data_IF_097132964747
#
_entry.id   IF_097132964747
#
_cell.length_a   1.000
_cell.length_b   1.000
_cell.length_c   1.000
_cell.angle_alpha   90.00
_cell.angle_beta   90.00
_cell.angle_gamma   90.00
#
_symmetry.space_group_name_H-M   'P 1'
#
loop_
_entity.id
_entity.type
_entity.pdbx_description
1 polymer ?
#
# COMPACT_ATOMS: atom_id res chain seq x y z
N UNK A 1 174.59 131.75 -115.98
CA UNK A 1 174.41 131.56 -117.17
C UNK A 1 175.09 129.66 -117.58
N UNK A 2 173.86 129.04 -117.51
CA UNK A 2 172.12 129.20 -117.88
C UNK A 2 171.77 129.00 -116.66
N UNK A 3 170.72 130.08 -116.21
CA UNK A 3 169.85 130.39 -115.43
C UNK A 3 168.42 128.84 -115.63
N UNK A 4 168.55 127.86 -114.98
CA UNK A 4 167.22 127.36 -115.16
C UNK A 4 165.74 127.10 -114.70
N UNK A 5 165.21 127.50 -115.35
CA UNK A 5 163.93 127.83 -115.21
C UNK A 5 162.84 127.74 -114.18
N UNK A 6 161.79 127.99 -113.48
CA UNK A 6 161.30 127.48 -112.50
C UNK A 6 159.89 126.41 -112.62
N UNK A 7 159.72 126.63 -114.42
CA UNK A 7 159.14 125.10 -114.47
C UNK A 7 159.46 123.94 -114.45
N UNK A 8 161.29 123.86 -114.65
CA UNK A 8 161.97 122.77 -114.78
C UNK A 8 161.97 122.23 -113.44
N UNK A 9 162.40 123.16 -112.52
CA UNK A 9 161.92 122.97 -110.95
C UNK A 9 160.91 122.16 -110.90
N UNK A 10 159.60 122.61 -110.95
CA UNK A 10 158.77 121.49 -110.61
C UNK A 10 158.61 120.58 -111.27
N UNK A 11 158.76 120.61 -112.36
CA UNK A 11 159.25 119.22 -113.19
C UNK A 11 160.39 117.93 -112.58
N UNK A 12 161.09 118.50 -111.85
CA UNK A 12 162.08 118.38 -111.37
C UNK A 12 161.98 117.34 -109.79
N UNK A 13 160.76 118.36 -108.94
CA UNK A 13 160.30 117.67 -107.81
C UNK A 13 158.95 116.78 -107.54
N UNK A 14 158.32 116.61 -109.11
CA UNK A 14 157.70 115.93 -109.73
C UNK A 14 158.46 114.59 -109.82
N UNK A 15 159.24 115.26 -110.53
CA UNK A 15 160.04 113.43 -111.15
C UNK A 15 160.63 112.90 -109.79
N UNK A 16 161.40 113.81 -108.97
CA UNK A 16 161.97 113.64 -107.92
C UNK A 16 160.92 112.93 -106.70
N UNK A 17 159.97 113.21 -106.53
CA UNK A 17 158.45 112.40 -106.16
C UNK A 17 158.30 111.28 -106.51
N UNK A 18 158.14 110.96 -107.74
CA UNK A 18 157.99 109.68 -109.17
C UNK A 18 159.24 109.24 -108.75
N UNK A 19 161.19 109.66 -108.64
CA UNK A 19 161.63 108.57 -108.44
C UNK A 19 161.68 108.40 -106.93
N UNK A 20 161.47 109.28 -106.05
CA UNK A 20 161.09 108.24 -104.75
C UNK A 20 159.79 107.63 -104.31
N UNK A 21 158.88 107.99 -104.96
CA UNK A 21 157.87 106.67 -104.62
C UNK A 21 158.47 105.30 -105.62
N UNK A 22 158.87 105.22 -106.67
CA UNK A 22 159.55 104.56 -107.45
C UNK A 22 160.44 104.02 -106.84
N UNK A 23 161.27 104.29 -106.10
CA UNK A 23 162.61 103.81 -105.21
C UNK A 23 161.65 103.08 -104.12
N UNK A 24 160.93 103.99 -103.20
CA UNK A 24 160.34 103.02 -102.50
C UNK A 24 159.66 101.92 -102.96
N UNK A 25 159.28 101.57 -104.09
CA UNK A 25 158.01 100.72 -104.43
C UNK A 25 159.34 99.63 -104.86
N UNK A 26 160.51 100.28 -105.44
CA UNK A 26 161.29 99.24 -106.07
C UNK A 26 161.94 98.46 -104.74
N UNK A 27 162.20 99.30 -103.55
CA UNK A 27 162.57 98.78 -102.65
C UNK A 27 161.52 97.46 -101.86
N UNK A 28 160.34 97.51 -102.12
CA UNK A 28 159.36 96.60 -101.83
C UNK A 28 159.32 95.83 -102.95
N UNK A 29 159.68 95.62 -104.31
CA UNK A 29 159.51 94.58 -105.20
C UNK A 29 160.80 93.83 -105.43
N UNK A 30 161.94 94.53 -105.42
CA UNK A 30 163.23 94.33 -105.77
C UNK A 30 163.46 93.12 -104.30
N UNK A 31 162.89 93.67 -103.01
CA UNK A 31 163.08 92.71 -101.83
C UNK A 31 162.31 91.41 -101.71
N UNK A 32 162.63 90.26 -102.55
CA UNK A 32 161.68 89.18 -102.72
C UNK A 32 161.53 88.70 -101.15
N UNK A 33 161.89 89.02 -100.06
CA UNK A 33 161.57 88.75 -98.97
C UNK A 33 160.16 89.48 -99.02
N UNK A 34 160.07 90.77 -99.14
CA UNK A 34 159.03 91.40 -98.75
C UNK A 34 157.70 91.61 -99.98
N UNK A 35 158.22 90.80 -100.91
CA UNK A 35 157.15 90.63 -102.01
C UNK A 35 156.88 88.98 -101.70
N UNK A 36 157.54 88.07 -101.34
CA UNK A 36 156.65 86.74 -101.07
C UNK A 36 156.11 86.71 -99.11
N UNK A 37 156.36 87.63 -98.46
CA UNK A 37 156.18 87.37 -97.23
C UNK A 37 156.13 88.88 -96.51
N UNK A 38 155.71 89.98 -96.97
CA UNK A 38 155.05 90.95 -97.02
C UNK A 38 153.65 91.52 -95.82
N UNK A 39 153.96 92.16 -94.77
CA UNK A 39 152.73 92.23 -94.21
C UNK A 39 153.29 93.38 -93.13
N UNK A 40 151.88 93.89 -92.20
CA UNK A 40 152.58 95.40 -91.76
C UNK A 40 151.94 94.65 -90.03
N UNK A 41 152.80 94.44 -89.49
CA UNK A 41 153.04 93.79 -88.37
C UNK A 41 152.25 94.75 -87.18
N UNK A 42 152.93 95.66 -87.48
CA UNK A 42 151.59 97.22 -86.45
C UNK A 42 149.89 97.47 -86.68
N UNK A 43 149.74 97.23 -88.11
CA UNK A 43 148.24 97.18 -88.23
C UNK A 43 147.88 95.70 -87.95
N UNK A 44 148.55 94.36 -88.00
CA UNK A 44 147.78 93.02 -87.59
C UNK A 44 148.02 93.02 -85.97
N UNK A 45 148.97 93.74 -85.23
CA UNK A 45 148.24 94.05 -83.87
C UNK A 45 147.73 94.73 -83.40
N UNK A 46 147.17 95.81 -84.09
CA UNK A 46 145.99 96.07 -83.78
C UNK A 46 144.43 95.62 -83.72
N UNK A 47 144.52 94.92 -85.05
CA UNK A 47 143.59 93.75 -85.35
C UNK A 47 143.27 92.81 -84.68
N UNK A 48 144.39 92.25 -83.97
CA UNK A 48 144.12 91.68 -83.01
C UNK A 48 143.65 91.73 -81.89
N UNK A 49 144.44 93.15 -81.51
CA UNK A 49 143.80 93.71 -80.26
C UNK A 49 142.50 94.15 -80.29
N UNK A 50 142.01 94.62 -81.51
CA UNK A 50 140.45 94.71 -81.75
C UNK A 50 139.71 93.47 -81.39
N UNK A 51 140.39 92.07 -81.63
CA UNK A 51 139.63 91.19 -82.19
C UNK A 51 139.67 90.86 -80.46
N UNK A 52 140.67 90.70 -79.58
CA UNK A 52 140.99 90.59 -78.27
C UNK A 52 139.69 91.14 -77.51
N UNK A 53 139.38 92.33 -77.58
CA UNK A 53 138.74 93.12 -77.14
C UNK A 53 137.09 92.92 -77.51
N UNK A 54 136.51 92.81 -78.43
CA UNK A 54 135.42 91.95 -79.14
C UNK A 54 135.35 90.41 -78.39
N UNK A 55 135.81 89.67 -78.56
CA UNK A 55 136.06 88.51 -78.07
C UNK A 55 136.24 88.61 -76.51
N UNK A 56 136.67 89.43 -75.83
CA UNK A 56 136.32 89.69 -74.19
C UNK A 56 134.78 90.55 -73.64
N UNK A 57 134.48 91.21 -74.68
CA UNK A 57 133.13 92.07 -74.72
C UNK A 57 131.95 90.68 -74.88
N UNK A 58 132.38 90.11 -75.78
CA UNK A 58 131.46 88.92 -76.25
C UNK A 58 131.67 87.94 -74.91
N UNK A 59 132.60 87.58 -73.96
CA UNK A 59 132.79 86.83 -73.09
C UNK A 59 131.89 87.26 -72.10
N UNK A 60 132.30 88.86 -71.77
CA UNK A 60 131.48 89.23 -70.35
C UNK A 60 130.15 89.09 -70.89
N UNK A 61 129.42 89.44 -71.90
CA UNK A 61 127.94 89.41 -72.46
C UNK A 61 127.77 88.00 -71.82
N UNK A 62 128.21 86.66 -72.38
CA UNK A 62 128.11 85.29 -71.86
C UNK A 62 127.87 85.34 -70.83
N UNK A 63 129.16 85.68 -69.84
CA UNK A 63 129.12 85.54 -68.30
C UNK A 63 128.48 86.75 -67.50
N UNK A 64 127.54 87.46 -67.99
CA UNK A 64 126.35 88.23 -67.09
C UNK A 64 125.18 87.20 -68.15
N UNK A 65 124.86 86.92 -68.98
CA UNK A 65 123.40 85.87 -69.30
C UNK A 65 123.67 84.56 -68.36
N UNK A 66 125.12 83.85 -68.24
CA UNK A 66 125.14 82.53 -67.32
C UNK A 66 125.04 82.69 -66.07
N UNK A 67 125.32 84.53 -65.69
CA UNK A 67 125.09 84.64 -64.45
C UNK A 67 123.28 85.25 -64.42
N UNK A 68 122.95 85.38 -65.00
CA UNK A 68 121.46 85.87 -65.14
C UNK A 68 120.65 84.35 -65.11
N UNK A 69 121.19 83.82 -65.91
CA UNK A 69 120.55 81.94 -65.85
C UNK A 69 120.07 81.36 -64.73
N UNK A 70 121.50 81.25 -64.35
CA UNK A 70 122.46 80.89 -63.12
C UNK A 70 121.28 81.58 -61.75
N UNK A 71 121.20 82.91 -61.67
CA UNK A 71 119.96 83.26 -60.99
C UNK A 71 118.58 82.83 -61.25
N UNK A 72 118.63 83.30 -62.20
CA UNK A 72 116.38 82.41 -62.55
C UNK A 72 116.46 81.12 -62.02
N UNK A 73 117.41 80.11 -62.43
CA UNK A 73 117.62 78.84 -61.80
C UNK A 73 117.34 78.77 -60.36
N UNK A 74 118.29 79.65 -59.88
CA UNK A 74 117.84 79.40 -58.08
C UNK A 74 116.25 80.08 -57.79
N UNK A 75 115.95 80.76 -58.71
CA UNK A 75 115.03 80.95 -57.73
C UNK A 75 113.32 80.18 -58.53
N UNK A 76 113.56 79.47 -59.78
CA UNK A 76 112.70 78.70 -60.02
C UNK A 76 112.63 77.33 -59.14
N UNK A 77 114.00 77.31 -58.40
CA UNK A 77 113.87 76.11 -57.46
C UNK A 77 113.09 76.61 -56.22
N UNK A 78 113.31 77.72 -55.76
CA UNK A 78 113.10 78.25 -54.93
C UNK A 78 111.24 77.96 -54.90
N UNK A 79 110.87 78.85 -56.18
CA UNK A 79 109.59 78.58 -56.40
C UNK A 79 108.91 77.66 -56.25
N UNK A 80 109.19 75.98 -56.66
CA UNK A 80 109.17 75.31 -57.33
C UNK A 80 108.95 74.45 -55.42
N UNK A 81 110.19 74.57 -55.11
CA UNK A 81 109.99 74.21 -53.65
C UNK A 81 109.16 74.90 -52.49
N UNK A 82 108.23 76.03 -52.62
CA UNK A 82 107.41 77.09 -52.44
C UNK A 82 106.33 76.10 -52.88
N UNK A 83 106.01 75.69 -53.83
CA UNK A 83 105.14 75.30 -54.27
C UNK A 83 104.78 73.67 -53.34
N UNK A 84 105.51 73.25 -53.88
CA UNK A 84 105.27 71.39 -53.12
C UNK A 84 105.06 71.72 -51.57
N UNK A 85 105.53 72.92 -50.43
CA UNK A 85 105.16 72.57 -49.43
C UNK A 85 104.26 73.14 -49.16
N UNK A 86 103.36 73.72 -49.98
CA UNK A 86 101.74 74.27 -50.09
C UNK A 86 101.11 73.64 -50.40
N UNK A 87 101.50 72.40 -51.41
CA UNK A 87 100.74 71.61 -51.47
C UNK A 87 100.88 70.46 -50.60
N UNK A 88 101.95 70.08 -49.91
CA UNK A 88 102.08 69.38 -48.72
C UNK A 88 101.10 69.81 -47.33
N UNK A 89 101.16 70.78 -47.36
CA UNK A 89 100.55 72.12 -46.23
C UNK A 89 98.79 71.54 -46.52
N UNK A 90 98.32 71.75 -47.95
CA UNK A 90 96.91 72.14 -48.38
C UNK A 90 96.48 70.44 -48.65
N UNK A 91 97.37 69.44 -48.82
CA UNK A 91 96.79 67.97 -48.45
C UNK A 91 96.60 67.26 -47.15
N UNK A 92 97.71 67.88 -46.33
CA UNK A 92 97.67 67.46 -44.73
C UNK A 92 96.08 68.56 -44.53
N UNK A 93 95.97 69.23 -44.80
CA UNK A 93 94.66 69.93 -44.04
C UNK A 93 93.69 69.15 -44.29
N UNK A 94 93.48 68.87 -46.11
CA UNK A 94 92.45 67.90 -46.52
C UNK A 94 92.34 66.91 -45.65
N UNK A 95 93.32 66.32 -45.33
CA UNK A 95 93.32 65.12 -44.51
C UNK A 95 92.94 65.15 -43.01
N UNK A 96 93.42 65.66 -42.51
CA UNK A 96 92.99 66.44 -40.89
C UNK A 96 91.47 66.77 -41.66
N UNK A 97 91.19 67.52 -42.27
CA UNK A 97 89.72 67.74 -42.13
C UNK A 97 88.37 66.39 -42.54
N UNK A 98 89.22 65.54 -43.62
CA UNK A 98 88.64 64.19 -43.33
C UNK A 98 88.27 63.37 -42.39
N UNK A 99 89.56 63.29 -41.88
CA UNK A 99 89.92 62.70 -40.46
C UNK A 99 88.78 63.09 -39.19
N UNK A 100 88.97 64.53 -39.03
CA UNK A 100 87.73 64.87 -37.71
C UNK A 100 86.71 64.91 -38.32
N UNK A 101 85.66 65.55 -39.80
CA UNK A 101 84.53 66.40 -39.63
C UNK A 101 83.78 65.26 -41.14
N UNK A 102 84.72 63.93 -41.81
CA UNK A 102 84.10 63.41 -42.43
C UNK A 102 84.04 61.61 -42.19
N UNK A 103 84.02 61.65 -40.86
CA UNK A 103 83.95 60.43 -40.08
C UNK A 103 83.30 59.14 -40.63
N UNK A 104 82.83 57.83 -41.22
CA UNK A 104 81.60 57.38 -41.41
C UNK A 104 80.48 58.17 -40.15
N UNK A 105 81.05 57.60 -38.79
CA UNK A 105 80.16 57.95 -37.44
C UNK A 105 79.34 59.20 -37.35
N UNK A 106 79.76 60.03 -38.29
CA UNK A 106 79.57 61.51 -38.23
C UNK A 106 78.47 61.69 -39.38
N UNK A 107 78.02 60.57 -40.20
CA UNK A 107 76.88 60.89 -41.84
C UNK A 107 75.40 60.97 -40.63
N UNK A 108 74.46 61.40 -40.91
CA UNK A 108 73.59 61.78 -40.86
C UNK A 108 72.74 60.36 -40.57
N UNK A 109 72.56 59.39 -41.72
CA UNK A 109 72.26 57.95 -41.72
C UNK A 109 73.26 57.09 -41.08
N UNK A 110 74.36 57.31 -40.48
CA UNK A 110 75.10 56.20 -39.46
C UNK A 110 74.16 55.04 -39.13
N UNK A 111 72.64 55.27 -38.21
CA UNK A 111 72.56 54.74 -37.49
C UNK A 111 71.88 53.49 -38.07
N UNK A 112 71.39 53.68 -39.66
CA UNK A 112 70.88 52.37 -40.52
C UNK A 112 72.19 51.72 -40.78
N UNK A 113 73.65 52.18 -40.89
CA UNK A 113 74.52 51.87 -41.31
C UNK A 113 75.87 51.13 -40.69
N UNK A 114 75.18 51.50 -39.42
CA UNK A 114 76.38 51.10 -38.19
C UNK A 114 76.44 49.23 -38.39
N UNK A 115 77.38 48.87 -38.14
CA UNK A 115 77.26 47.42 -37.96
C UNK A 115 76.83 46.51 -36.84
N UNK A 116 76.91 47.48 -35.61
CA UNK A 116 76.53 47.14 -34.44
C UNK A 116 75.25 47.47 -33.98
N UNK A 117 74.43 48.15 -34.92
CA UNK A 117 73.03 48.55 -34.94
C UNK A 117 72.24 47.31 -34.08
N UNK A 118 72.03 46.19 -34.66
CA UNK A 118 71.58 45.10 -33.80
C UNK A 118 71.74 44.68 -32.69
N UNK A 119 73.06 45.06 -31.83
CA UNK A 119 73.16 45.10 -30.54
C UNK A 119 72.98 46.13 -29.92
N UNK A 120 73.06 47.12 -30.28
CA UNK A 120 72.15 48.21 -29.41
C UNK A 120 71.04 48.11 -29.49
N UNK A 121 70.27 48.18 -30.39
CA UNK A 121 68.40 47.39 -30.27
C UNK A 121 68.21 47.19 -29.00
N UNK A 122 67.35 47.40 -28.82
CA UNK A 122 66.43 46.70 -27.55
C UNK A 122 64.89 45.80 -28.69
N UNK A 123 64.93 44.89 -27.82
CA UNK A 123 63.79 43.64 -27.61
C UNK A 123 62.65 44.28 -28.59
N UNK A 124 62.20 43.94 -29.42
CA UNK A 124 60.69 45.11 -29.29
C UNK A 124 59.11 44.73 -27.92
N UNK A 125 59.46 43.59 -27.03
CA UNK A 125 59.01 43.48 -26.00
C UNK A 125 60.38 42.79 -25.19
N UNK A 126 60.35 43.30 -24.40
CA UNK A 126 60.96 43.32 -22.76
C UNK A 126 60.65 42.65 -21.86
N UNK A 127 59.25 42.86 -21.86
CA UNK A 127 58.48 42.46 -20.37
C UNK A 127 56.74 42.58 -21.10
N UNK A 128 56.13 41.82 -20.09
CA UNK A 128 54.39 41.81 -20.18
C UNK A 128 54.11 43.24 -19.56
N UNK A 129 54.41 43.99 -19.33
CA UNK A 129 54.43 44.93 -18.40
C UNK A 129 55.20 46.77 -19.49
N UNK A 130 55.30 46.19 -20.26
CA UNK A 130 56.36 46.97 -21.15
C UNK A 130 55.74 48.30 -21.41
N UNK A 131 55.63 49.88 -21.07
CA UNK A 131 54.83 50.69 -21.38
C UNK A 131 55.18 50.87 -23.11
N UNK A 132 56.15 50.71 -23.43
CA UNK A 132 56.14 50.96 -25.31
C UNK A 132 55.21 50.60 -25.68
N UNK A 133 54.84 48.86 -25.52
CA UNK A 133 53.98 48.55 -26.35
C UNK A 133 52.67 48.56 -25.86
N UNK A 134 52.17 50.06 -26.83
CA UNK A 134 50.66 50.28 -26.90
C UNK A 134 50.19 49.36 -28.02
N UNK A 135 48.32 49.47 -28.14
CA UNK A 135 47.92 48.78 -28.75
C UNK A 135 47.92 48.42 -30.33
N UNK A 136 48.43 49.75 -30.65
CA UNK A 136 48.85 49.66 -31.67
C UNK A 136 50.40 49.20 -32.13
N UNK A 137 51.21 49.02 -31.47
CA UNK A 137 52.53 48.57 -31.67
C UNK A 137 52.21 46.64 -31.72
N UNK A 138 51.10 45.91 -31.42
CA UNK A 138 50.69 45.01 -32.23
C UNK A 138 51.85 43.63 -31.05
N UNK A 139 52.65 44.21 -30.25
CA UNK A 139 53.70 43.25 -29.48
C UNK A 139 52.94 42.62 -28.62
N UNK A 140 51.48 43.04 -28.07
CA UNK A 140 50.88 42.67 -27.01
C UNK A 140 49.54 42.53 -27.28
N UNK A 141 48.69 41.56 -27.29
CA UNK A 141 47.20 41.17 -27.57
C UNK A 141 46.69 40.45 -26.23
N UNK A 142 45.47 40.94 -25.58
CA UNK A 142 44.37 40.69 -24.54
C UNK A 142 44.32 39.41 -24.31
N UNK A 143 44.06 38.83 -25.81
CA UNK A 143 43.53 36.96 -25.99
C UNK A 143 44.68 36.42 -25.43
N UNK A 144 46.22 36.91 -25.24
CA UNK A 144 47.21 35.61 -24.48
C UNK A 144 46.86 35.96 -22.93
N UNK A 145 46.81 34.64 -22.68
CA UNK A 145 46.50 34.18 -21.39
C UNK A 145 47.74 33.64 -21.04
N UNK A 146 48.63 34.50 -20.04
CA UNK A 146 49.73 34.20 -19.65
C UNK A 146 49.49 33.40 -18.71
N UNK A 147 48.49 33.17 -18.02
CA UNK A 147 48.23 32.76 -16.56
C UNK A 147 47.30 31.16 -16.41
N UNK A 148 47.28 30.96 -17.72
CA UNK A 148 46.62 30.01 -18.66
C UNK A 148 46.66 28.67 -17.56
N UNK A 149 47.65 28.40 -17.11
CA UNK A 149 48.53 26.85 -16.32
C UNK A 149 47.61 27.35 -14.97
N UNK A 150 47.81 28.16 -14.06
CA UNK A 150 47.27 28.91 -12.96
C UNK A 150 46.15 28.30 -12.69
N UNK A 151 44.88 29.09 -13.93
CA UNK A 151 43.75 29.29 -13.99
C UNK A 151 42.75 27.83 -14.50
N UNK A 152 43.82 27.03 -15.02
CA UNK A 152 43.13 25.04 -15.15
C UNK A 152 43.45 24.93 -13.74
N UNK A 153 45.18 25.02 -13.01
CA UNK A 153 44.90 24.42 -12.02
C UNK A 153 44.00 24.58 -10.94
N UNK A 154 43.35 25.89 -10.71
CA UNK A 154 42.85 26.21 -9.73
C UNK A 154 41.01 25.78 -10.08
N UNK A 155 40.86 25.70 -11.42
CA UNK A 155 39.68 24.82 -11.74
C UNK A 155 39.76 23.52 -11.87
N UNK A 156 40.78 22.83 -11.88
CA UNK A 156 40.89 21.40 -11.26
C UNK A 156 40.98 21.21 -9.37
N UNK A 157 40.95 22.24 -9.15
CA UNK A 157 41.71 21.94 -7.32
C UNK A 157 39.74 22.10 -7.89
N UNK A 158 39.32 23.47 -7.80
CA UNK A 158 37.39 23.73 -7.88
C UNK A 158 36.31 22.43 -8.15
N UNK A 159 36.86 21.60 -9.02
CA UNK A 159 36.32 20.53 -9.10
C UNK A 159 36.51 19.25 -9.14
N UNK A 160 37.71 19.02 -7.97
CA UNK A 160 38.26 18.19 -7.62
C UNK A 160 37.06 17.91 -5.82
N UNK A 161 37.04 19.57 -5.59
CA UNK A 161 36.34 20.04 -4.00
C UNK A 161 34.92 19.59 -4.01
N UNK A 162 34.56 19.72 -5.27
CA UNK A 162 32.90 19.29 -5.81
C UNK A 162 32.60 18.04 -6.07
N UNK A 163 33.62 17.61 -6.49
CA UNK A 163 33.40 16.05 -6.91
C UNK A 163 33.70 15.41 -5.45
N UNK A 164 34.58 15.90 -4.53
CA UNK A 164 34.49 14.98 -2.97
C UNK A 164 33.71 15.35 -2.20
N UNK A 165 32.67 16.37 -2.56
CA UNK A 165 31.83 16.80 -1.59
C UNK A 165 30.21 16.14 -2.00
N UNK A 166 30.12 16.10 -3.27
CA UNK A 166 29.42 14.88 -3.73
C UNK A 166 29.38 13.78 -3.15
N UNK A 167 30.56 13.31 -3.24
CA UNK A 167 30.72 11.56 -2.73
C UNK A 167 30.71 12.10 -1.45
N UNK A 168 30.79 12.79 -0.47
CA UNK A 168 30.57 12.74 0.57
C UNK A 168 29.41 12.37 0.99
N UNK A 169 28.52 13.50 0.41
CA UNK A 169 27.00 13.96 0.55
C UNK A 169 25.97 12.33 0.06
N UNK A 170 26.59 11.87 -1.54
CA UNK A 170 26.30 10.48 -1.47
C UNK A 170 26.40 9.45 -0.39
N UNK A 171 27.34 9.16 -0.13
CA UNK A 171 27.88 8.30 0.78
C UNK A 171 26.94 8.42 2.25
N UNK A 172 27.23 9.40 2.25
CA UNK A 172 25.97 10.12 3.65
C UNK A 172 24.75 9.63 3.65
N UNK A 173 24.38 10.11 2.53
CA UNK A 173 22.62 9.81 2.25
C UNK A 173 22.52 8.37 2.25
N UNK A 174 23.26 7.46 1.72
CA UNK A 174 23.63 6.02 1.44
C UNK A 174 23.59 5.43 2.51
N UNK A 175 24.44 6.11 3.67
CA UNK A 175 24.37 5.57 5.06
C UNK A 175 23.41 5.44 5.59
N UNK A 176 22.25 6.96 5.91
CA UNK A 176 20.77 7.09 5.95
C UNK A 176 20.25 6.82 5.57
N UNK A 177 20.19 5.77 3.73
CA UNK A 177 18.90 4.88 3.69
C UNK A 177 19.48 3.66 4.23
N UNK A 178 21.02 3.15 4.22
CA UNK A 178 20.91 1.44 5.49
C UNK A 178 20.36 2.06 6.32
N UNK A 179 20.61 2.71 7.20
CA UNK A 179 20.03 2.99 8.96
C UNK A 179 18.29 3.02 8.72
N UNK A 180 17.75 3.72 7.87
CA UNK A 180 16.68 3.65 7.58
C UNK A 180 15.60 2.26 7.12
N UNK A 181 16.67 1.89 6.08
CA UNK A 181 16.25 0.04 5.91
C UNK A 181 16.28 -0.74 7.07
N UNK A 182 17.79 -0.54 7.51
CA UNK A 182 17.62 -1.49 8.97
C UNK A 182 16.39 -1.38 10.28
N UNK A 183 16.92 0.03 10.37
CA UNK A 183 15.56 0.22 11.26
C UNK A 183 13.77 0.06 11.16
N UNK A 184 13.61 -0.17 9.51
CA UNK A 184 12.62 -0.63 9.32
C UNK A 184 12.23 -2.07 9.36
N UNK A 185 13.31 -2.90 8.86
CA UNK A 185 13.39 -4.48 9.02
C UNK A 185 13.62 -4.89 9.85
N UNK A 186 13.77 -3.93 11.29
CA UNK A 186 14.19 -4.41 12.76
C UNK A 186 12.42 -4.26 13.18
N UNK A 187 11.70 -3.16 12.81
CA UNK A 187 10.58 -3.04 13.16
C UNK A 187 9.44 -4.08 12.65
N UNK A 188 9.71 -3.95 11.64
CA UNK A 188 8.83 -5.51 11.02
C UNK A 188 9.04 -6.86 12.01
N UNK A 189 10.20 -6.87 11.60
CA UNK A 189 10.35 -8.41 12.53
C UNK A 189 10.37 -8.62 14.21
N UNK A 190 10.30 -7.54 14.77
CA UNK A 190 9.20 -7.17 15.86
C UNK A 190 7.52 -7.17 15.90
N UNK A 191 7.09 -6.96 14.85
CA UNK A 191 5.56 -7.03 14.62
C UNK A 191 4.97 -8.07 13.96
N UNK A 192 5.91 -8.97 13.32
CA UNK A 192 5.87 -10.66 13.06
C UNK A 192 5.79 -11.07 14.13
N UNK A 193 7.27 -11.30 15.60
CA UNK A 193 6.99 -11.69 16.52
C UNK A 193 6.08 -11.31 17.53
N UNK A 194 5.54 -10.18 17.57
CA UNK A 194 4.28 -10.00 18.14
C UNK A 194 3.53 -10.73 17.72
N UNK A 195 2.84 -10.47 16.50
CA UNK A 195 1.80 -10.95 15.83
C UNK A 195 1.60 -12.92 16.27
N UNK A 196 2.49 -13.21 15.95
CA UNK A 196 3.10 -14.93 16.58
C UNK A 196 2.95 -15.02 17.84
N UNK A 197 2.65 -14.34 18.54
CA UNK A 197 2.88 -13.89 20.18
C UNK A 197 1.34 -13.92 20.11
N UNK A 198 0.95 -13.22 19.98
CA UNK A 198 -1.05 -12.89 19.99
C UNK A 198 -1.57 -14.12 19.70
N UNK A 199 -0.97 -14.62 18.34
CA UNK A 199 -1.75 -16.13 17.55
C UNK A 199 -1.78 -17.14 18.59
N UNK A 200 -0.53 -16.79 19.14
CA UNK A 200 -0.45 -18.02 20.05
C UNK A 200 -1.13 -17.79 21.32
N UNK A 201 -1.05 -17.06 22.30
CA UNK A 201 -2.25 -16.23 23.32
C UNK A 201 -3.49 -16.78 22.52
N UNK A 202 -4.39 -16.61 21.56
CA UNK A 202 -5.71 -16.93 21.14
C UNK A 202 -6.04 -18.35 21.06
N UNK A 203 -4.47 -18.53 20.18
CA UNK A 203 -4.51 -20.39 20.24
C UNK A 203 -4.80 -21.05 21.50
N UNK A 204 -4.24 -20.64 22.22
CA UNK A 204 -4.07 -20.95 23.51
C UNK A 204 -5.67 -21.07 24.44
N UNK A 205 -6.17 -19.46 24.41
CA UNK A 205 -6.95 -19.01 24.92
C UNK A 205 -8.20 -20.14 24.38
N UNK A 206 -8.49 -20.06 23.62
CA UNK A 206 -9.69 -20.48 22.52
C UNK A 206 -9.60 -22.22 22.80
N UNK A 207 -8.06 -22.72 23.02
CA UNK A 207 -8.21 -24.20 23.58
C UNK A 207 -8.70 -24.23 24.75
N UNK A 208 -8.55 -23.34 25.61
CA UNK A 208 -9.03 -23.53 27.03
C UNK A 208 -10.65 -23.07 27.29
N UNK A 209 -11.22 -22.37 26.21
CA UNK A 209 -12.49 -22.12 26.56
C UNK A 209 -13.14 -23.13 26.08
N UNK A 210 -12.55 -24.16 24.76
CA UNK A 210 -12.92 -24.99 24.46
C UNK A 210 -13.34 -26.11 25.32
N UNK A 211 -11.67 -26.34 26.30
CA UNK A 211 -11.92 -27.23 27.55
C UNK A 211 -13.03 -27.03 28.16
N UNK A 212 -13.25 -25.91 29.20
CA UNK A 212 -13.99 -25.75 30.21
C UNK A 212 -15.38 -25.89 29.23
N UNK A 213 -15.97 -25.93 28.20
CA UNK A 213 -17.36 -26.15 27.66
C UNK A 213 -17.19 -27.55 27.45
N UNK A 214 -16.43 -28.12 27.03
CA UNK A 214 -16.52 -29.70 27.12
C UNK A 214 -16.82 -29.87 28.16
N UNK A 215 -15.98 -29.85 29.80
CA UNK A 215 -16.13 -29.87 30.78
C UNK A 215 -17.30 -29.82 31.64
N UNK A 216 -18.28 -28.39 30.98
CA UNK A 216 -19.48 -28.35 31.46
C UNK A 216 -20.51 -28.74 30.72
N UNK A 217 -20.42 -29.00 29.75
CA UNK A 217 -21.29 -29.96 28.63
C UNK A 217 -20.81 -31.57 29.63
N UNK A 218 -19.87 -32.39 29.67
CA UNK A 218 -20.35 -33.13 30.55
C UNK A 218 -20.88 -33.28 31.85
N UNK A 219 -20.20 -32.31 32.79
CA UNK A 219 -21.46 -32.65 34.01
C UNK A 219 -22.55 -32.08 33.87
N UNK A 220 -23.14 -31.46 33.25
CA UNK A 220 -24.45 -31.01 32.65
C UNK A 220 -25.39 -32.70 32.04
N UNK A 221 -24.58 -32.99 31.06
CA UNK A 221 -24.68 -34.65 30.66
C UNK A 221 -24.64 -35.30 31.86
N UNK A 222 -24.07 -35.51 32.69
CA UNK A 222 -24.76 -36.00 34.11
C UNK A 222 -25.46 -36.09 34.91
N UNK A 223 -25.66 -34.60 35.01
CA UNK A 223 -26.56 -34.05 35.94
C UNK A 223 -27.67 -34.57 35.09
N UNK A 224 -28.01 -34.07 33.77
CA UNK A 224 -29.24 -34.89 33.65
C UNK A 224 -29.81 -36.19 33.15
N UNK A 225 -28.64 -36.78 33.47
CA UNK A 225 -28.88 -38.76 33.84
C UNK A 225 -29.32 -38.80 35.08
N UNK A 226 -28.43 -38.04 35.91
CA UNK A 226 -29.26 -38.25 37.55
C UNK A 226 -30.51 -37.56 37.35
N UNK A 227 -30.87 -36.71 36.97
CA UNK A 227 -32.29 -36.06 37.19
C UNK A 227 -33.08 -37.17 36.03
N UNK A 228 -32.87 -37.77 35.01
CA UNK A 228 -33.86 -39.15 34.57
C UNK A 228 -34.07 -40.19 35.22
N UNK A 229 -32.58 -40.40 36.38
CA UNK A 229 -32.64 -41.56 37.02
C UNK A 229 -33.64 -41.09 38.43
N UNK A 230 -34.05 -40.15 38.87
CA UNK A 230 -34.27 -39.47 40.09
C UNK A 230 -36.19 -39.60 39.91
N UNK A 231 -36.49 -39.00 38.08
CA UNK A 231 -37.70 -39.04 37.88
C UNK A 231 -38.18 -40.16 37.66
N UNK A 232 -37.34 -41.37 36.83
CA UNK A 232 -38.14 -42.55 36.69
C UNK A 232 -38.42 -43.49 38.27
N UNK A 233 -37.34 -43.10 38.86
CA UNK A 233 -37.74 -43.38 40.25
C UNK A 233 -39.19 -42.81 41.13
N UNK A 234 -39.02 -41.42 40.99
CA UNK A 234 -40.40 -40.74 41.43
C UNK A 234 -41.22 -41.66 40.29
N UNK A 235 -41.39 -41.75 38.93
CA UNK A 235 -42.62 -42.37 38.69
C UNK A 235 -42.80 -43.80 39.03
N UNK A 236 -42.29 -45.09 39.49
CA UNK A 236 -42.21 -45.51 39.92
C UNK A 236 -42.43 -46.24 41.31
N UNK A 237 -42.64 -45.12 42.20
CA UNK A 237 -42.98 -44.88 43.61
C UNK A 237 -44.80 -43.91 43.23
N UNK A 238 -44.98 -43.46 42.69
CA UNK A 238 -46.10 -43.33 41.90
C UNK A 238 -46.83 -43.79 41.45
N UNK A 239 -46.56 -44.88 40.76
CA UNK A 239 -47.33 -45.90 40.17
C UNK A 239 -47.59 -46.84 41.19
N UNK A 240 -46.48 -47.18 41.81
CA UNK A 240 -46.63 -48.12 43.42
C UNK A 240 -48.13 -47.89 44.12
N UNK A 241 -47.84 -46.30 44.51
CA UNK A 241 -48.51 -45.39 45.18
C UNK A 241 -50.10 -45.77 44.57
N UNK A 242 -50.34 -45.38 43.69
CA UNK A 242 -51.46 -45.32 42.83
C UNK A 242 -51.92 -46.97 42.98
N UNK A 243 -51.39 -48.23 42.43
CA UNK A 243 -51.59 -49.07 42.64
C UNK A 243 -52.01 -49.76 43.89
N UNK A 244 -51.10 -49.53 44.52
CA UNK A 244 -51.76 -49.51 46.53
C UNK A 244 -52.69 -48.80 46.21
N UNK A 245 -53.12 -47.50 46.18
CA UNK A 245 -54.28 -46.45 46.85
C UNK A 245 -55.70 -47.33 45.79
N UNK A 246 -55.21 -47.57 44.46
CA UNK A 246 -56.33 -48.46 44.02
C UNK A 246 -56.89 -49.69 44.57
N UNK A 247 -55.99 -50.52 45.09
CA UNK A 247 -56.19 -52.26 45.43
C UNK A 247 -56.91 -52.00 46.68
N UNK A 248 -56.50 -50.64 47.96
CA UNK A 248 -56.86 -50.33 49.18
C UNK A 248 -58.45 -49.37 48.62
N UNK A 249 -58.52 -48.68 47.44
CA UNK A 249 -59.82 -48.13 46.99
C UNK A 249 -61.19 -49.01 47.58
N UNK A 250 -62.27 -48.18 47.69
CA UNK A 250 -63.02 -48.72 47.98
C UNK A 250 -63.71 -49.52 46.99
N UNK A 251 -63.73 -48.60 45.62
CA UNK A 251 -64.22 -49.56 44.22
C UNK A 251 -63.70 -51.05 44.06
N UNK A 252 -62.51 -50.95 43.81
CA UNK A 252 -61.68 -52.12 43.42
C UNK A 252 -61.86 -53.31 44.90
N UNK A 253 -61.94 -52.90 46.38
CA UNK A 253 -62.12 -53.87 47.49
C UNK A 253 -63.46 -53.94 47.27
N UNK A 254 -64.37 -53.50 46.70
CA UNK A 254 -66.41 -53.83 47.03
C UNK A 254 -66.80 -53.42 48.03
N UNK A 255 -66.01 -52.89 48.92
CA UNK A 255 -66.85 -52.21 50.59
C UNK A 255 -67.90 -52.09 51.10
N UNK A 256 -68.37 -53.13 51.79
CA UNK A 256 -70.21 -52.59 51.85
C UNK A 256 -69.89 -51.45 52.46
N UNK A 257 -69.41 -51.23 53.62
CA UNK A 257 -69.12 -49.55 54.46
C UNK A 257 -69.90 -47.86 53.10
N UNK A 258 -69.66 -48.78 51.85
CA UNK A 258 -69.62 -47.60 51.29
C UNK A 258 -71.81 -47.08 50.80
N UNK A 259 -72.20 -48.42 51.26
CA UNK A 259 -73.93 -47.95 51.35
C UNK A 259 -73.98 -47.29 52.76
N UNK A 260 -73.11 -47.29 53.56
CA UNK A 260 -73.63 -46.14 55.09
C UNK A 260 -74.07 -45.12 54.51
N UNK A 261 -75.33 -44.53 55.43
CA UNK A 261 -75.48 -42.92 54.45
C UNK A 261 -75.16 -42.27 55.89
N UNK A 262 -74.57 -41.06 55.22
CA UNK A 262 -74.27 -40.07 56.50
C UNK A 262 -75.15 -39.92 57.51
N UNK A 263 -76.64 -39.80 57.20
CA UNK A 263 -77.79 -39.54 57.64
C UNK A 263 -78.37 -40.84 58.58
N UNK A 264 -77.47 -42.02 58.99
CA UNK A 264 -77.86 -42.51 60.16
C UNK A 264 -77.37 -44.03 59.95
N UNK A 265 -77.63 -44.84 60.69
CA UNK A 265 -77.26 -46.29 60.35
C UNK A 265 -77.94 -46.97 59.57
N UNK A 266 -79.94 -46.62 59.76
CA UNK A 266 -80.20 -47.50 59.16
C UNK A 266 -80.70 -47.04 57.91
N UNK A 267 -80.17 -45.88 57.26
CA UNK A 267 -80.31 -45.26 56.28
C UNK A 267 -79.25 -45.93 54.81
N UNK A 268 -79.24 -46.33 53.81
CA UNK A 268 -78.55 -46.46 52.59
C UNK A 268 -78.43 -46.16 51.88
N UNK A 269 -77.30 -45.48 51.23
CA UNK A 269 -77.38 -44.48 50.02
C UNK A 269 -77.69 -45.75 48.48
N UNK A 270 -78.61 -45.31 47.63
CA UNK A 270 -79.23 -46.26 47.15
C UNK A 270 -78.70 -46.60 46.00
N UNK A 271 -77.78 -45.83 45.36
CA UNK A 271 -76.58 -45.54 44.20
C UNK A 271 -75.42 -46.85 44.48
N UNK A 272 -75.01 -46.73 45.87
CA UNK A 272 -73.84 -47.76 46.58
C UNK A 272 -74.62 -49.09 47.49
N UNK A 273 -75.45 -49.46 46.99
CA UNK A 273 -75.90 -50.94 47.53
C UNK A 273 -75.42 -51.62 46.72
N UNK A 274 -74.97 -52.80 47.70
CA UNK A 274 -74.80 -54.19 46.73
C UNK A 274 -74.86 -55.46 48.09
N UNK A 275 -76.21 -55.11 48.11
CA UNK A 275 -77.42 -56.32 49.10
C UNK A 275 -77.09 -56.03 50.22
N UNK A 276 -77.79 -57.02 51.35
CA UNK A 276 -77.98 -57.24 52.30
C UNK A 276 -76.54 -57.89 52.90
N UNK A 277 -76.59 -57.73 54.52
CA UNK A 277 -75.28 -57.78 54.90
C UNK A 277 -75.34 -59.61 55.20
N UNK A 278 -73.99 -59.87 55.90
CA UNK A 278 -74.81 -61.63 56.13
C UNK A 278 -75.41 -62.02 57.24
N UNK A 279 -75.07 -60.77 58.35
CA UNK A 279 -75.81 -61.04 59.49
C UNK A 279 -77.36 -61.22 59.33
N UNK A 280 -78.04 -60.07 58.42
CA UNK A 280 -79.11 -59.63 58.14
C UNK A 280 -79.71 -60.91 57.31
N UNK A 281 -79.08 -61.41 56.48
CA UNK A 281 -79.39 -62.73 55.60
C UNK A 281 -79.55 -63.92 56.75
N UNK A 282 -78.59 -63.85 57.43
CA UNK A 282 -78.42 -65.40 58.72
C UNK A 282 -80.37 -64.94 59.43
N UNK A 283 -80.26 -63.42 59.72
CA UNK A 283 -81.94 -63.36 60.61
C UNK A 283 -82.86 -63.33 59.61
N UNK A 284 -82.83 -63.35 58.69
CA UNK A 284 -83.90 -63.70 57.46
C UNK A 284 -84.13 -65.16 57.53
N UNK A 285 -82.93 -65.75 57.27
CA UNK A 285 -83.01 -67.30 57.01
C UNK A 285 -83.88 -67.78 58.58
N UNK A 286 -83.21 -67.39 59.56
CA UNK A 286 -83.81 -67.50 61.95
C UNK A 286 -85.46 -67.36 61.17
N UNK A 287 -85.67 -66.36 61.21
CA UNK A 287 -87.07 -65.86 60.99
C UNK A 287 -88.33 -67.20 59.84
N UNK A 288 -87.91 -66.99 58.70
CA UNK A 288 -88.32 -67.55 57.92
C UNK A 288 -87.84 -69.37 58.84
N UNK A 289 -87.33 -69.59 59.20
CA UNK A 289 -86.80 -71.21 60.40
C UNK A 289 -88.14 -71.24 61.18
N UNK A 290 -88.52 -70.31 61.84
CA UNK A 290 -89.55 -69.91 63.03
C UNK A 290 -91.22 -69.74 62.10
N UNK A 291 -91.46 -69.31 61.03
CA UNK A 291 -92.38 -69.29 60.30
C UNK A 291 -92.83 -70.70 59.64
N UNK A 292 -91.76 -71.54 59.55
CA UNK A 292 -92.04 -72.99 59.01
C UNK A 292 -92.95 -73.78 60.39
N UNK A 293 -92.24 -73.34 61.58
CA UNK A 293 -92.23 -74.00 62.46
C UNK A 293 -93.28 -73.45 63.21
N UNK A 294 -93.98 -72.32 63.00
CA UNK A 294 -95.45 -72.19 63.37
C UNK A 294 -96.06 -72.11 62.40
N UNK A 295 -95.88 -72.53 61.09
CA UNK A 295 -97.35 -72.80 60.00
C UNK A 295 -97.09 -74.73 60.60
N UNK A 296 -96.37 -74.91 61.19
CA UNK A 296 -96.61 -76.29 61.15
C UNK A 296 -97.18 -77.00 62.56
N UNK A 297 -97.09 -76.00 63.56
CA UNK A 297 -97.94 -75.66 64.94
C UNK A 297 -99.42 -75.52 64.13
N UNK A 298 -99.80 -74.62 63.47
CA UNK A 298 -101.14 -74.39 63.06
C UNK A 298 -101.94 -74.90 62.73
N UNK A 299 -100.74 -76.00 61.68
CA UNK A 299 -101.95 -77.24 60.85
C UNK A 299 -101.95 -78.41 61.76
N UNK A 300 -100.74 -78.41 62.92
CA UNK A 300 -101.42 -79.45 63.98
C UNK A 300 -102.43 -79.28 64.79
N UNK A 301 -102.74 -78.16 64.97
CA UNK A 301 -104.30 -77.43 65.42
C UNK A 301 -105.32 -77.40 64.96
N UNK A 302 -105.08 -76.91 63.48
CA UNK A 302 -106.28 -77.53 62.31
C UNK A 302 -106.71 -79.00 62.34
N UNK A 303 -105.79 -79.91 62.45
CA UNK A 303 -106.18 -81.09 62.39
C UNK A 303 -106.97 -81.70 63.53
N UNK A 304 -106.40 -81.18 64.40
CA UNK A 304 -106.83 -81.54 65.90
C UNK A 304 -108.51 -81.17 65.98
N UNK A 305 -109.02 -79.42 65.59
CA UNK A 305 -110.02 -79.03 65.34
C UNK A 305 -110.81 -80.03 64.23
N UNK A 306 -110.32 -80.24 63.08
CA UNK A 306 -111.04 -81.08 62.06
C UNK A 306 -111.04 -82.36 63.17
N UNK A 307 -110.80 -83.25 63.60
CA UNK A 307 -111.01 -84.41 64.48
C UNK A 307 -112.58 -83.89 65.76
N UNK A 308 -111.89 -83.27 66.04
CA UNK A 308 -113.24 -82.92 67.04
C UNK A 308 -114.19 -82.60 65.86
N UNK A 309 -114.27 -81.92 65.54
CA UNK A 309 -115.30 -81.43 64.17
C UNK A 309 -116.18 -82.89 63.96
N UNK A 310 -115.28 -84.02 63.23
CA UNK A 310 -115.30 -84.81 62.79
C UNK A 310 -116.70 -85.88 64.00
N UNK A 311 -116.03 -85.89 65.50
CA UNK A 311 -116.50 -86.44 66.09
C UNK A 311 -117.89 -86.15 66.67
N UNK A 312 -117.52 -84.90 66.96
CA UNK A 312 -119.07 -84.35 66.90
C UNK A 312 -120.11 -84.40 66.09
N UNK A 313 -119.82 -84.32 64.81
CA UNK A 313 -120.53 -84.84 63.64
C UNK A 313 -121.08 -86.19 63.88
N UNK A 314 -120.24 -87.33 63.97
CA UNK A 314 -120.86 -88.71 64.27
C UNK A 314 -121.57 -89.05 65.25
N UNK A 315 -121.23 -87.94 66.54
CA UNK A 315 -122.25 -88.15 67.49
C UNK A 315 -123.49 -87.83 67.44
N UNK A 316 -123.25 -86.46 66.70
CA UNK A 316 -124.78 -86.03 66.27
C UNK A 316 -125.66 -86.43 65.65
N UNK A 317 -125.16 -87.36 64.28
CA UNK A 317 -125.84 -88.11 63.46
C UNK A 317 -126.18 -89.47 63.99
N UNK A 318 -125.43 -90.10 65.31
CA UNK A 318 -126.07 -91.16 65.89
C UNK A 318 -126.93 -91.04 66.67
N UNK A 319 -126.78 -89.41 67.63
CA UNK A 319 -128.44 -88.99 68.48
C UNK A 319 -129.39 -88.85 67.12
N UNK A 320 -129.21 -88.19 66.12
CA UNK A 320 -130.40 -88.02 65.24
C UNK A 320 -131.33 -89.30 65.05
N UNK A 321 -130.31 -90.45 64.30
CA UNK A 321 -130.81 -91.84 63.98
C UNK A 321 -131.23 -92.41 65.23
N UNK A 322 -131.07 -92.12 66.40
CA UNK A 322 -131.48 -92.81 67.71
C UNK A 322 -133.38 -92.24 68.08
N UNK A 323 -133.30 -90.71 67.68
CA UNK A 323 -134.53 -90.10 67.84
C UNK A 323 -135.48 -90.36 66.45
N UNK A 324 -135.00 -90.72 65.61
CA UNK A 324 -135.58 -91.23 64.10
C UNK A 324 -136.59 -92.40 64.44
N UNK A 325 -135.41 -93.83 65.41
CA UNK A 325 -136.02 -94.80 65.61
C UNK A 325 -136.97 -94.57 66.78
N UNK A 326 -136.94 -93.76 67.47
CA UNK A 326 -137.78 -93.67 68.62
C UNK A 326 -139.32 -93.17 67.90
N UNK A 327 -139.28 -91.91 67.39
CA UNK A 327 -140.29 -91.51 66.51
C UNK A 327 -141.02 -92.65 65.96
N UNK A 328 -140.14 -93.34 65.05
CA UNK A 328 -140.90 -94.47 64.06
C UNK A 328 -141.64 -95.34 65.34
N UNK A 329 -141.54 -95.78 66.24
CA UNK A 329 -142.02 -96.81 67.02
C UNK A 329 -143.16 -96.38 67.89
N UNK A 330 -142.99 -95.01 68.07
CA UNK A 330 -144.70 -93.85 68.49
C UNK A 330 -145.22 -93.95 67.54
N UNK A 331 -145.16 -93.80 66.02
CA UNK A 331 -146.16 -93.54 64.99
C UNK A 331 -146.42 -95.10 64.81
N UNK A 332 -145.90 -95.90 64.97
CA UNK A 332 -146.46 -97.39 64.77
C UNK A 332 -147.17 -97.64 66.09
N UNK A 333 -146.95 -97.52 67.46
CA UNK A 333 -148.04 -97.50 68.65
C UNK A 333 -149.23 -96.66 67.90
N UNK A 334 -149.08 -95.43 67.64
CA UNK A 334 -150.44 -94.46 67.15
C UNK A 334 -150.87 -95.02 66.19
N UNK A 335 -150.77 -96.25 65.53
CA UNK A 335 -151.11 -96.45 64.01
C UNK A 335 -152.16 -97.50 64.94
N UNK A 336 -151.43 -98.21 65.57
CA UNK A 336 -151.67 -99.52 66.51
C UNK A 336 -153.31 -99.28 67.00
N UNK A 337 -153.22 -97.92 67.82
CA UNK A 337 -154.08 -97.67 68.71
C UNK A 337 -155.53 -96.96 67.72
N UNK A 338 -154.94 -96.34 66.76
CA UNK A 338 -156.28 -95.50 65.49
C UNK A 338 -156.73 -97.03 65.42
N UNK A 339 -155.98 -98.09 64.62
CA UNK A 339 -156.46 -99.61 64.55
C UNK A 339 -157.58 -99.88 65.08
N UNK A 340 -157.31 -99.98 66.61
CA UNK A 340 -158.08 -100.53 67.50
C UNK A 340 -159.62 -99.67 67.41
N UNK A 341 -159.41 -98.41 67.92
CA UNK A 341 -160.54 -97.90 68.01
C UNK A 341 -161.58 -97.76 66.91
N UNK A 342 -161.15 -98.23 65.48
CA UNK A 342 -161.48 -98.02 64.30
C UNK A 342 -162.71 -99.40 64.40
N UNK A 343 -161.90 -100.49 64.98
CA UNK A 343 -162.88 -101.64 64.95
C UNK A 343 -163.71 -101.20 65.93
N UNK A 344 -164.20 -100.67 67.34
CA UNK A 344 -165.13 -100.65 67.66
C UNK A 344 -165.82 -99.59 67.27
N UNK A 345 -165.51 -98.32 66.72
CA UNK A 345 -166.31 -97.77 65.79
C UNK A 345 -167.25 -98.11 64.42
N UNK A 346 -166.58 -99.20 63.92
CA UNK A 346 -167.32 -100.49 63.34
C UNK A 346 -167.97 -101.05 63.71
N UNK A 347 -168.27 -101.61 65.07
CA UNK A 347 -168.97 -103.04 65.85
C UNK A 347 -170.12 -101.90 66.00
N UNK A 348 -169.72 -100.58 66.42
CA UNK A 348 -170.97 -99.92 67.30
C UNK A 348 -171.97 -99.40 66.04
N UNK A 349 -171.36 -98.95 64.93
CA UNK A 349 -172.55 -98.78 64.13
C UNK A 349 -172.71 -99.82 62.73
N UNK A 350 -172.74 -101.30 63.17
CA UNK A 350 -173.08 -101.80 63.11
C UNK A 350 -174.46 -102.81 64.12
N UNK A 351 -174.56 -102.12 65.05
CA UNK A 351 -175.36 -102.89 65.58
C UNK A 351 -176.54 -101.63 65.71
N UNK A 352 -176.37 -100.38 65.67
CA UNK A 352 -177.06 -99.00 65.42
C UNK A 352 -177.72 -99.43 63.86
N UNK A 353 -177.37 -100.09 62.86
CA UNK A 353 -178.05 -100.41 61.86
C UNK A 353 -179.09 -100.91 62.12
N UNK A 354 -178.64 -102.22 62.65
CA UNK A 354 -179.94 -103.44 63.12
C UNK A 354 -180.91 -102.89 63.98
N UNK A 355 -180.76 -101.80 65.40
CA UNK A 355 -181.81 -100.41 65.73
C UNK A 355 -182.73 -99.98 65.11
N UNK A 356 -181.79 -99.39 63.55
CA UNK A 356 -182.70 -98.75 62.73
C UNK A 356 -183.37 -99.22 62.01
N UNK A 357 -183.37 -100.53 61.61
CA UNK A 357 -184.24 -101.18 60.68
C UNK A 357 -185.70 -101.67 61.31
N UNK A 358 -185.39 -102.25 62.93
CA UNK A 358 -186.89 -102.44 63.65
C UNK A 358 -187.95 -101.25 63.81
N UNK A 359 -187.68 -99.84 63.60
CA UNK A 359 -188.35 -99.13 64.26
C UNK A 359 -189.11 -98.37 63.04
N UNK A 360 -188.33 -98.61 61.49
CA UNK A 360 -189.34 -97.93 60.54
C UNK A 360 -190.41 -99.45 60.27
N UNK A 361 -191.30 -99.64 60.99
CA UNK A 361 -192.85 -100.52 60.64
C UNK A 361 -193.89 -99.39 61.02
N UNK A 362 -194.46 -98.71 59.91
CA UNK A 362 -195.67 -97.76 59.79
C UNK A 362 -196.96 -98.42 59.96
N UNK A 363 -198.18 -98.70 61.09
CA UNK A 363 -199.23 -98.86 60.47
C UNK A 363 -200.39 -97.86 60.39
N UNK A 364 -201.31 -98.26 59.60
CA UNK A 364 -202.27 -96.63 59.59
C UNK A 364 -203.19 -96.72 60.48
N UNK A 365 -203.41 -95.13 60.55
CA UNK A 365 -204.50 -94.75 61.22
C UNK A 365 -205.69 -93.93 61.17
N UNK A 366 -206.80 -94.02 62.15
CA UNK A 366 -208.10 -94.43 61.48
C UNK A 366 -208.93 -92.87 61.04
N UNK A 367 -207.89 -91.78 61.22
CA UNK A 367 -207.78 -90.44 60.66
C UNK A 367 -207.87 -90.70 58.93
N UNK A 368 -207.31 -91.45 58.20
CA UNK A 368 -206.86 -91.72 56.89
C UNK A 368 -207.93 -92.26 56.33
N UNK A 369 -209.41 -92.62 56.64
CA UNK A 369 -210.36 -93.10 56.25
C UNK A 369 -211.91 -92.12 56.19
N UNK A 370 -211.39 -90.88 56.86
CA UNK A 370 -212.53 -90.05 56.70
C UNK A 370 -212.31 -88.82 55.89
N UNK A 371 -211.31 -88.79 54.51
CA UNK A 371 -211.00 -87.74 54.30
C UNK A 371 -211.33 -87.78 52.70
N UNK A 372 -212.36 -88.57 52.17
CA UNK A 372 -213.09 -88.99 50.63
C UNK A 372 -214.04 -89.32 50.32
N UNK A 373 -214.77 -88.68 50.37
CA UNK A 373 -216.30 -88.19 50.00
C UNK A 373 -216.97 -87.06 50.61
N UNK A 374 -216.13 -85.93 50.88
CA UNK A 374 -216.92 -85.06 51.68
C UNK A 374 -217.69 -83.35 50.31
N UNK A 375 -217.43 -83.68 49.28
CA UNK A 375 -218.01 -82.74 48.66
C UNK A 375 -218.36 -82.94 47.04
N UNK A 376 -219.79 -82.82 46.29
CA UNK A 376 -220.81 -82.98 45.94
C UNK A 376 -219.95 -82.03 44.34
N UNK A 377 -219.02 -82.05 43.40
CA UNK A 377 -218.96 -82.01 42.29
C UNK A 377 -218.23 -83.24 41.55
#
# INVERSE_FOLDING_TARGET
>A
MALAQPRDLEQYLALGKRRHNELCRQKRIFNARNRIIGGDAEAWDVQVHDQKIKEATEKARHETFAAEMRQNDKITCILEGRERRDKRSLCKAISDFQQHFQRPETRREFDLSDPLALRKDLPARQSDNDIRNTVSGMQRFMGEDLNFRERKKFQEEQNREWSLQQQREWEKARAHQRCAEDLYLKTRLQFDERAKHLQNLESATRKAVCTAVKEFNKSQATESLERKIREKKQEQEDNLAEISNLLRGDLLSENPHQAASSFGPHRVVPDRWKGMTQEQLEQIRLVQKQQVQEKLRLQEEERQRDMDWYRRRVQTARAALLRERWQQRQQRDLRRALDCSNLGLAEEQRAQKKYMEEVCTNQPTEDYFTQFNTRSR
#
